data_IF_922504983101
#
_entry.id   IF_922504983101
#
_cell.length_a   1.000
_cell.length_b   1.000
_cell.length_c   1.000
_cell.angle_alpha   90.00
_cell.angle_beta   90.00
_cell.angle_gamma   90.00
#
_symmetry.space_group_name_H-M   'P 1'
#
loop_
_entity.id
_entity.type
_entity.pdbx_description
1 polymer ?
#
# COMPACT_ATOMS: atom_id res chain seq x y z
N UNK A 1 18.74 -0.74 -9.57
CA UNK A 1 17.68 -0.49 -8.91
C UNK A 1 17.05 -1.87 -9.47
N UNK A 2 16.93 -2.38 -10.33
CA UNK A 2 15.93 -3.43 -10.92
C UNK A 2 16.10 -4.61 -9.81
N UNK A 3 17.37 -4.97 -9.81
CA UNK A 3 18.30 -6.12 -9.11
C UNK A 3 18.33 -6.40 -7.78
N UNK A 4 18.14 -5.28 -6.82
CA UNK A 4 17.29 -5.10 -5.59
C UNK A 4 16.07 -5.53 -5.69
N UNK A 5 14.99 -5.16 -6.64
CA UNK A 5 13.75 -5.09 -6.37
C UNK A 5 13.38 -6.76 -6.88
N UNK A 6 14.37 -7.44 -7.76
CA UNK A 6 14.14 -8.84 -7.98
C UNK A 6 14.21 -9.57 -6.74
N UNK A 7 15.21 -9.50 -6.13
CA UNK A 7 15.86 -10.01 -5.02
C UNK A 7 14.82 -10.55 -4.25
N UNK A 8 14.18 -8.97 -3.81
CA UNK A 8 13.81 -8.98 -2.41
C UNK A 8 11.64 -9.77 -2.90
N UNK A 9 11.24 -9.83 -4.40
CA UNK A 9 10.42 -10.13 -5.20
C UNK A 9 10.66 -11.77 -4.89
N UNK A 10 12.24 -12.42 -4.94
CA UNK A 10 11.95 -13.41 -5.27
C UNK A 10 12.09 -14.30 -3.53
N UNK A 11 12.15 -13.33 -2.76
CA UNK A 11 12.92 -13.86 -0.88
C UNK A 11 11.24 -13.90 -0.98
N UNK A 12 10.46 -12.69 -1.00
CA UNK A 12 8.80 -13.05 -0.57
C UNK A 12 8.02 -14.35 -1.23
N UNK A 13 8.45 -14.59 -2.70
CA UNK A 13 7.75 -15.60 -2.92
C UNK A 13 8.32 -16.71 -2.69
N UNK A 14 9.31 -17.17 -1.94
CA UNK A 14 10.04 -18.60 -1.03
C UNK A 14 9.53 -18.16 0.15
N UNK A 15 9.46 -17.12 0.55
CA UNK A 15 8.67 -16.55 2.19
C UNK A 15 7.27 -17.76 2.26
N UNK A 16 6.80 -17.32 1.18
CA UNK A 16 5.07 -17.96 1.29
C UNK A 16 5.16 -19.26 0.50
N UNK A 17 5.91 -19.66 -0.08
CA UNK A 17 5.81 -20.76 -1.14
C UNK A 17 5.20 -22.14 0.15
N UNK A 18 6.58 -22.11 0.52
CA UNK A 18 5.71 -23.98 2.00
C UNK A 18 4.46 -23.21 2.60
N UNK A 19 3.98 -21.72 2.66
CA UNK A 19 2.83 -21.70 3.86
C UNK A 19 1.50 -21.39 2.69
N UNK A 20 1.76 -21.78 1.67
CA UNK A 20 0.16 -21.59 0.93
C UNK A 20 -0.19 -23.10 0.43
N UNK A 21 -1.44 -23.17 0.14
CA UNK A 21 -2.16 -24.20 -0.21
C UNK A 21 -3.14 -23.71 -1.54
N UNK A 22 -3.76 -24.66 -1.85
CA UNK A 22 -4.62 -24.64 -3.19
C UNK A 22 -5.82 -23.33 -2.32
N UNK A 23 -6.37 -23.59 -1.57
CA UNK A 23 -7.68 -23.01 -0.62
C UNK A 23 -6.70 -21.29 -0.25
N UNK A 24 -5.84 -21.12 -0.39
CA UNK A 24 -4.69 -19.85 -0.16
C UNK A 24 -5.50 -19.21 -0.59
N UNK A 25 -5.61 -17.61 -0.02
CA UNK A 25 -6.46 -16.70 -1.15
C UNK A 25 -4.91 -15.03 -0.35
N UNK A 26 -4.30 -14.67 -1.59
CA UNK A 26 -3.25 -13.76 -1.27
C UNK A 26 -3.77 -12.45 -1.57
N UNK A 27 -3.27 -11.36 -0.85
CA UNK A 27 -3.15 -9.87 -1.13
C UNK A 27 -2.35 -9.21 -1.78
N UNK A 28 -2.50 -8.25 -3.09
CA UNK A 28 -1.20 -8.05 -4.15
C UNK A 28 -1.26 -6.58 -3.84
N UNK A 29 -0.20 -6.24 -3.66
CA UNK A 29 -0.54 -4.75 -3.75
C UNK A 29 -0.31 -3.66 -4.83
N UNK A 30 0.66 -2.77 -4.90
CA UNK A 30 0.84 -1.67 -6.17
C UNK A 30 2.34 -1.48 -6.43
N UNK A 31 2.79 -1.28 -7.34
CA UNK A 31 4.00 -0.69 -7.52
C UNK A 31 5.30 -1.51 -8.47
N UNK A 32 6.04 -0.93 -8.80
CA UNK A 32 7.23 -1.82 -9.45
C UNK A 32 7.96 -2.99 -8.81
N UNK A 33 8.20 -2.88 -7.16
CA UNK A 33 8.79 -3.77 -6.73
C UNK A 33 7.70 -4.92 -6.86
N UNK A 34 6.12 -4.85 -6.35
CA UNK A 34 5.16 -5.67 -6.85
C UNK A 34 5.14 -6.10 -7.74
N UNK A 35 5.18 -5.47 -9.16
CA UNK A 35 5.19 -6.01 -10.38
C UNK A 35 6.51 -7.18 -10.45
N UNK A 36 7.30 -7.58 -9.89
CA UNK A 36 8.18 -8.09 -10.12
C UNK A 36 8.28 -9.32 -9.16
N UNK A 37 7.52 -9.46 -8.04
CA UNK A 37 6.52 -10.55 -7.24
C UNK A 37 5.70 -10.89 -7.77
N UNK A 38 4.67 -10.42 -8.43
CA UNK A 38 3.49 -10.62 -9.48
C UNK A 38 4.32 -11.71 -10.70
N UNK A 39 5.30 -11.38 -11.15
CA UNK A 39 5.93 -12.21 -12.57
C UNK A 39 6.56 -13.54 -11.46
N UNK A 40 7.05 -13.38 -10.52
CA UNK A 40 8.04 -14.41 -9.90
C UNK A 40 6.25 -15.61 -9.40
N UNK A 41 5.46 -15.02 -9.17
CA UNK A 41 4.27 -15.83 -8.30
C UNK A 41 3.74 -16.64 -9.42
N UNK A 42 3.97 -15.98 -10.48
CA UNK A 42 3.01 -16.64 -11.84
C UNK A 42 3.21 -17.93 -11.63
N UNK A 43 4.89 -18.45 -11.35
CA UNK A 43 5.39 -20.17 -11.22
C UNK A 43 4.44 -20.92 -10.57
N UNK A 44 3.78 -20.06 -9.52
CA UNK A 44 3.03 -20.96 -8.23
C UNK A 44 1.81 -20.62 -8.69
N UNK A 45 1.19 -20.10 -9.32
CA UNK A 45 -0.31 -20.14 -9.79
C UNK A 45 -1.17 -21.33 -9.32
N UNK A 46 -1.14 -22.28 -9.43
CA UNK A 46 -1.62 -23.57 -9.11
C UNK A 46 -1.51 -24.16 -7.65
N UNK A 47 -0.66 -23.38 -6.79
CA UNK A 47 -0.84 -23.65 -5.31
C UNK A 47 -1.51 -23.01 -4.56
N UNK A 48 -1.99 -21.86 -5.02
CA UNK A 48 -3.18 -20.97 -4.47
C UNK A 48 -4.61 -20.65 -5.12
N UNK A 49 -5.28 -20.80 -4.11
CA UNK A 49 -6.96 -20.42 -5.32
C UNK A 49 -6.67 -19.03 -5.88
N UNK A 50 -6.11 -17.80 -5.55
CA UNK A 50 -6.26 -17.08 -6.36
C UNK A 50 -5.84 -15.17 -5.24
N UNK A 51 -6.03 -14.33 -5.53
CA UNK A 51 -5.45 -13.05 -5.19
C UNK A 51 -7.01 -12.10 -5.09
N UNK A 52 -6.64 -11.29 -3.98
CA UNK A 52 -7.36 -9.64 -3.89
C UNK A 52 -6.28 -8.69 -4.30
N UNK A 53 -6.67 -8.07 -5.05
CA UNK A 53 -5.78 -6.81 -5.48
C UNK A 53 -6.47 -5.14 -5.04
N UNK A 54 -5.19 -4.70 -4.82
CA UNK A 54 -5.46 -3.26 -3.90
C UNK A 54 -5.18 -1.87 -5.25
N UNK A 55 -5.32 -2.57 -6.45
CA UNK A 55 -5.29 -1.39 -7.71
C UNK A 55 -5.88 -2.37 -8.82
N UNK A 56 -5.87 -1.65 -10.12
CA UNK A 56 -6.47 -1.99 -10.73
C UNK A 56 -5.72 -2.31 -12.11
N UNK A 57 -4.16 -1.49 -11.99
CA UNK A 57 -3.31 -1.88 -12.84
C UNK A 57 -2.44 -2.80 -12.43
N UNK A 58 -2.43 -3.52 -10.91
CA UNK A 58 -1.94 -4.89 -10.72
C UNK A 58 -2.96 -5.77 -11.13
N UNK A 59 -4.41 -5.78 -10.79
CA UNK A 59 -5.19 -6.96 -11.26
C UNK A 59 -5.10 -6.86 -13.01
N UNK A 60 -4.62 -6.13 -13.56
CA UNK A 60 -4.52 -6.41 -15.10
C UNK A 60 -3.44 -7.21 -15.43
N UNK A 61 -2.32 -6.87 -14.69
CA UNK A 61 -1.15 -7.30 -14.61
C UNK A 61 -1.46 -8.93 -14.22
N UNK A 62 -2.01 -9.43 -12.94
CA UNK A 62 -2.39 -10.80 -12.77
C UNK A 62 -3.41 -11.59 -13.23
N UNK A 63 -4.68 -10.55 -13.76
CA UNK A 63 -5.58 -11.23 -14.97
C UNK A 63 -4.57 -12.31 -16.29
N UNK A 64 -3.81 -11.07 -16.90
CA UNK A 64 -2.71 -11.59 -18.16
C UNK A 64 -1.73 -12.73 -17.85
N UNK A 65 -1.86 -12.97 -16.45
CA UNK A 65 -0.98 -14.29 -16.05
C UNK A 65 -1.63 -15.55 -15.82
N UNK A 66 -3.01 -15.04 -15.71
CA UNK A 66 -4.28 -16.49 -15.65
C UNK A 66 -4.18 -16.42 -14.48
N UNK A 67 -4.07 -15.75 -13.10
CA UNK A 67 -4.37 -15.97 -11.68
C UNK A 67 -5.38 -15.03 -11.25
N UNK A 68 -6.31 -15.70 -10.92
CA UNK A 68 -7.75 -15.25 -10.44
C UNK A 68 -7.79 -14.25 -9.68
N UNK A 69 -8.46 -12.66 -9.61
CA UNK A 69 -8.45 -11.79 -9.03
C UNK A 69 -9.99 -12.37 -8.51
N UNK A 70 -10.41 -11.96 -7.33
CA UNK A 70 -11.59 -12.00 -6.00
C UNK A 70 -11.52 -10.50 -6.05
N UNK A 71 -12.90 -10.20 -5.63
CA UNK A 71 -13.22 -9.38 -4.97
C UNK A 71 -13.36 -9.60 -3.25
N UNK A 72 -13.05 -8.25 -2.52
CA UNK A 72 -12.16 -8.76 -1.05
C UNK A 72 -13.52 -9.03 -0.09
N UNK A 73 -15.10 -8.73 -0.74
CA UNK A 73 -16.08 -9.02 -0.59
C UNK A 73 -16.74 -10.82 -0.60
N UNK A 74 -16.02 -11.35 -1.58
CA UNK A 74 -15.86 -12.79 -1.70
C UNK A 74 -15.36 -13.45 -1.61
N UNK A 75 -14.04 -13.24 -0.49
CA UNK A 75 -13.06 -13.69 0.13
C UNK A 75 -13.73 -13.87 1.36
N UNK A 76 -13.40 -15.05 2.25
CA UNK A 76 -13.40 -15.35 3.91
C UNK A 76 -12.08 -15.00 4.51
N UNK A 77 -10.64 -14.63 3.56
CA UNK A 77 -9.73 -14.56 4.68
C UNK A 77 -8.66 -14.02 3.75
N UNK A 78 -7.66 -13.40 3.90
CA UNK A 78 -6.63 -13.22 2.80
C UNK A 78 -5.59 -13.15 4.19
N UNK A 79 -4.95 -14.58 3.64
CA UNK A 79 -3.25 -15.06 4.60
C UNK A 79 -2.19 -14.23 4.47
N UNK A 80 -1.75 -13.75 3.36
CA UNK A 80 -0.26 -12.81 3.00
C UNK A 80 -0.97 -11.52 2.41
N UNK A 81 -0.70 -10.19 2.77
CA UNK A 81 -0.81 -9.25 1.75
C UNK A 81 0.99 -9.45 1.22
N UNK A 82 1.50 -9.02 0.24
CA UNK A 82 2.60 -8.22 -0.15
C UNK A 82 2.44 -7.22 -0.93
N UNK A 83 3.40 -5.87 -0.64
CA UNK A 83 3.25 -4.87 -1.32
C UNK A 83 4.71 -3.98 -0.89
N UNK A 84 5.17 -3.00 -1.45
CA UNK A 84 5.93 -2.53 -1.09
C UNK A 84 5.56 -0.89 0.07
N UNK A 85 6.60 -0.21 -0.21
CA UNK A 85 6.82 1.05 0.79
C UNK A 85 7.47 2.15 0.16
N UNK A 86 6.71 3.53 0.21
CA UNK A 86 7.73 4.72 0.10
C UNK A 86 8.77 4.51 0.79
N UNK A 87 8.62 4.81 1.96
CA UNK A 87 9.28 4.88 3.47
C UNK A 87 9.14 3.69 4.33
N UNK A 88 9.87 3.16 5.46
CA UNK A 88 9.69 2.72 6.12
C UNK A 88 11.13 2.93 7.41
N UNK A 89 10.46 2.57 8.76
CA UNK A 89 11.16 3.22 9.61
C UNK A 89 11.65 1.62 10.43
N UNK A 90 12.82 1.50 11.25
CA UNK A 90 13.22 0.17 11.81
C UNK A 90 11.57 -0.21 13.10
N UNK A 91 10.84 0.75 13.00
CA UNK A 91 10.19 0.78 14.52
C UNK A 91 8.47 -0.06 13.07
N UNK A 92 9.07 -0.35 12.25
CA UNK A 92 7.36 -0.89 10.85
C UNK A 92 6.55 0.47 10.72
N UNK A 93 6.82 1.69 11.00
CA UNK A 93 5.76 2.35 10.45
C UNK A 93 6.16 2.52 8.75
N UNK A 94 5.14 2.58 7.95
CA UNK A 94 5.38 3.46 6.92
C UNK A 94 4.90 4.23 6.19
N UNK A 95 5.41 5.17 4.99
CA UNK A 95 4.32 5.69 4.13
C UNK A 95 4.79 5.01 2.27
N UNK A 96 3.26 5.04 2.43
CA UNK A 96 2.76 4.47 0.92
C UNK A 96 1.98 5.42 -0.07
N UNK A 97 1.72 4.98 -0.81
CA UNK A 97 0.48 5.70 -1.70
C UNK A 97 1.13 6.59 -2.69
N UNK A 98 2.33 7.00 -3.11
CA UNK A 98 3.30 7.20 -4.43
C UNK A 98 2.41 6.66 -5.85
N UNK A 99 1.75 5.26 -5.80
CA UNK A 99 1.39 5.25 -7.08
C UNK A 99 -0.15 5.50 -7.03
N UNK A 100 -1.06 6.11 -5.50
CA UNK A 100 -1.66 6.71 -5.28
C UNK A 100 -3.39 5.35 -5.36
N UNK A 101 -2.76 4.35 -4.67
CA UNK A 101 -3.52 3.04 -4.11
C UNK A 101 -3.62 3.21 -2.93
N UNK A 102 -2.98 3.97 -2.17
CA UNK A 102 -2.83 3.61 -0.37
C UNK A 102 -4.03 2.94 0.21
N UNK A 103 -5.54 3.84 -0.29
CA UNK A 103 -7.06 3.39 0.29
C UNK A 103 -7.10 2.11 0.33
N UNK A 104 -6.87 1.53 -0.96
CA UNK A 104 -7.07 -0.06 -1.52
C UNK A 104 -6.21 -0.85 -0.33
N UNK A 105 -5.00 -0.10 -0.86
CA UNK A 105 -3.66 -1.43 -0.06
C UNK A 105 -3.75 -1.11 1.14
N UNK A 106 -4.37 -0.05 2.02
CA UNK A 106 -4.91 -0.26 3.63
C UNK A 106 -6.13 -0.91 3.96
N UNK A 107 -6.88 -1.38 3.03
CA UNK A 107 -8.15 -2.26 2.90
C UNK A 107 -7.65 -3.32 2.85
N UNK A 108 -6.68 -3.87 2.20
CA UNK A 108 -6.52 -5.54 1.80
C UNK A 108 -5.23 -5.64 3.16
N UNK A 109 -4.66 -5.09 3.19
CA UNK A 109 -3.81 -5.12 4.59
C UNK A 109 -4.55 -5.17 5.72
N UNK A 110 -5.23 -4.67 6.42
CA UNK A 110 -6.08 -4.79 7.37
C UNK A 110 -7.51 -6.18 7.28
N UNK A 111 -7.45 -6.57 5.85
CA UNK A 111 -8.11 -7.62 5.95
C UNK A 111 -7.42 -8.83 5.82
N UNK A 112 -5.85 -8.57 5.79
CA UNK A 112 -4.48 -9.50 6.07
C UNK A 112 -4.08 -10.57 7.33
N UNK A 113 -3.88 -11.78 7.50
CA UNK A 113 -3.62 -12.21 8.84
C UNK A 113 -2.14 -11.80 8.83
N UNK A 114 -1.02 -11.34 7.80
CA UNK A 114 0.41 -10.77 7.88
C UNK A 114 0.80 -9.97 6.96
N UNK A 115 0.86 -9.16 6.81
CA UNK A 115 1.69 -8.05 5.56
C UNK A 115 2.61 -7.99 5.60
N UNK A 116 3.40 -8.86 4.27
CA UNK A 116 4.77 -8.62 3.88
C UNK A 116 5.47 -7.37 3.04
N UNK A 117 6.12 -6.96 3.54
CA UNK A 117 6.46 -5.43 2.96
C UNK A 117 7.88 -5.57 2.55
N UNK A 118 7.76 -5.40 0.90
CA UNK A 118 9.24 -5.45 0.13
C UNK A 118 9.53 -4.92 -0.63
N UNK A 119 10.71 -4.29 0.10
CA UNK A 119 11.26 -2.72 -0.30
C UNK A 119 12.83 -3.13 -0.59
N UNK A 120 13.49 -2.27 -1.42
CA UNK A 120 14.99 -2.19 -1.04
C UNK A 120 15.26 -1.01 0.09
N UNK A 121 16.60 -1.44 -0.20
CA UNK A 121 17.44 -0.56 0.95
C UNK A 121 17.21 0.62 1.09
N UNK A 122 17.19 1.26 -0.51
CA UNK A 122 16.18 3.09 -0.32
C UNK A 122 15.74 3.59 0.33
N UNK A 123 14.35 2.76 0.72
CA UNK A 123 13.21 2.67 1.13
C UNK A 123 13.22 3.05 2.93
N UNK A 124 14.31 2.53 3.46
CA UNK A 124 14.72 2.76 4.81
C UNK A 124 15.14 4.19 5.42
N UNK A 125 14.39 4.68 5.78
CA UNK A 125 14.39 5.85 6.91
C UNK A 125 14.53 5.66 8.20
N UNK A 126 15.28 6.81 8.69
CA UNK A 126 15.24 6.77 10.34
C UNK A 126 14.23 7.81 11.27
N UNK A 127 13.21 8.36 10.07
CA UNK A 127 11.81 9.10 10.42
C UNK A 127 11.59 9.38 8.88
N UNK A 128 10.12 9.31 9.26
CA UNK A 128 9.26 9.27 7.71
C UNK A 128 9.13 10.77 7.81
N UNK A 129 8.57 11.01 6.27
CA UNK A 129 8.28 12.96 5.60
C UNK A 129 9.42 13.11 4.75
N UNK A 130 10.56 12.68 4.38
CA UNK A 130 11.16 12.93 3.18
C UNK A 130 10.31 12.89 1.89
N UNK A 131 9.90 11.57 1.72
CA UNK A 131 8.63 11.05 0.88
C UNK A 131 7.47 11.82 1.06
N UNK A 132 6.71 13.05 0.43
CA UNK A 132 5.46 13.48 0.70
C UNK A 132 4.55 12.66 1.16
N UNK A 133 3.37 12.46 2.24
CA UNK A 133 2.92 12.12 2.52
C UNK A 133 1.08 12.46 1.98
N UNK A 134 0.87 10.99 1.23
CA UNK A 134 -0.65 11.02 0.34
C UNK A 134 -1.55 11.37 1.09
N UNK A 135 -2.34 11.78 0.61
CA UNK A 135 -3.98 12.43 1.35
C UNK A 135 -5.02 12.13 0.36
N UNK A 136 -5.61 10.78 0.49
CA UNK A 136 -6.81 10.78 -0.22
C UNK A 136 -8.33 11.40 0.06
N UNK A 137 -8.77 12.46 -0.95
CA UNK A 137 -9.95 13.10 -0.50
C UNK A 137 -11.09 13.05 -1.46
N UNK A 138 -12.39 13.19 -1.24
CA UNK A 138 -13.36 13.31 -1.77
C UNK A 138 -13.42 14.58 -2.67
N UNK A 139 -13.61 14.66 -3.72
CA UNK A 139 -12.96 16.30 -4.55
C UNK A 139 -14.13 17.45 -4.01
N UNK A 140 -14.79 17.45 -3.50
CA UNK A 140 -15.60 18.59 -2.94
C UNK A 140 -15.22 19.13 -1.66
N UNK A 141 -14.33 17.82 -1.14
CA UNK A 141 -13.74 18.03 0.00
C UNK A 141 -12.38 19.04 -0.06
N UNK A 142 -11.38 18.53 -1.47
CA UNK A 142 -10.58 19.11 -1.40
C UNK A 142 -9.68 20.35 -0.63
N UNK A 143 -10.16 21.80 -1.11
CA UNK A 143 -9.40 23.02 -0.44
C UNK A 143 -10.11 22.63 1.03
N UNK A 144 -11.08 22.52 1.47
CA UNK A 144 -11.66 22.26 3.03
C UNK A 144 -10.17 21.86 3.80
N UNK A 145 -10.02 20.21 2.97
CA UNK A 145 -8.95 19.89 3.82
C UNK A 145 -7.71 20.35 3.62
N UNK A 146 -7.38 21.16 2.54
CA UNK A 146 -6.22 21.77 2.24
C UNK A 146 -5.65 22.34 3.29
N UNK A 147 -6.67 23.41 3.60
CA UNK A 147 -6.69 24.58 4.81
C UNK A 147 -6.26 23.73 5.62
N UNK A 148 -7.00 22.88 6.37
CA UNK A 148 -7.21 22.00 8.01
C UNK A 148 -5.47 21.92 7.83
N UNK A 149 -5.20 21.07 6.62
CA UNK A 149 -3.47 20.77 6.90
C UNK A 149 -2.44 21.67 6.88
N UNK A 150 -2.66 22.87 6.50
CA UNK A 150 -1.95 24.56 6.62
C UNK A 150 -1.82 24.63 7.92
N UNK A 151 -3.25 24.80 8.48
CA UNK A 151 -3.16 25.29 9.92
C UNK A 151 -2.63 24.07 10.51
N UNK A 152 -2.33 22.87 10.42
CA UNK A 152 -1.46 21.59 11.44
C UNK A 152 0.47 22.05 10.73
N UNK A 153 0.47 22.61 9.92
CA UNK A 153 1.98 23.18 9.67
C UNK A 153 2.16 22.45 8.45
N UNK A 154 1.34 21.13 8.09
CA UNK A 154 1.81 21.22 6.74
C UNK A 154 1.86 21.85 5.48
N UNK A 155 2.57 21.28 4.07
CA UNK A 155 1.87 22.22 3.08
C UNK A 155 1.80 21.09 1.71
N UNK A 156 0.25 21.08 1.48
CA UNK A 156 -0.48 20.05 0.64
C UNK A 156 -0.27 20.86 -0.58
N UNK A 157 -0.30 19.70 -1.51
CA UNK A 157 -0.23 19.82 -2.71
C UNK A 157 -1.18 19.08 -3.97
N UNK A 158 -1.69 19.56 -4.38
CA UNK A 158 -2.82 18.76 -5.51
C UNK A 158 -2.14 18.02 -6.61
N UNK A 159 -2.36 16.55 -6.49
CA UNK A 159 -1.44 15.65 -7.12
C UNK A 159 -2.78 16.34 -8.96
N UNK A 160 -1.97 17.21 -9.75
CA UNK A 160 -3.18 17.64 -10.91
C UNK A 160 -3.05 15.83 -11.75
N UNK A 161 -4.09 16.16 -12.82
CA UNK A 161 -3.91 15.02 -13.52
C UNK A 161 -4.09 13.52 -12.99
N UNK A 162 -4.39 13.25 -11.92
CA UNK A 162 -4.68 12.09 -11.27
C UNK A 162 -6.04 12.19 -10.53
N UNK A 163 -6.46 10.70 -10.46
CA UNK A 163 -7.50 10.47 -10.15
C UNK A 163 -7.38 9.19 -9.65
N UNK A 164 -7.68 8.50 -8.30
CA UNK A 164 -7.58 7.09 -7.65
C UNK A 164 -8.24 6.30 -8.10
N UNK A 165 -8.26 5.11 -8.44
CA UNK A 165 -9.43 3.55 -8.97
C UNK A 165 -10.71 4.10 -7.99
N UNK A 166 -10.94 4.68 -7.08
CA UNK A 166 -12.47 4.99 -6.70
C UNK A 166 -12.99 6.69 -7.06
N UNK A 167 -12.06 6.88 -7.97
CA UNK A 167 -12.13 8.63 -8.72
C UNK A 167 -12.14 9.42 -7.66
N UNK A 168 -11.09 9.50 -6.70
CA UNK A 168 -11.18 10.74 -5.71
C UNK A 168 -9.44 11.47 -5.88
N UNK A 169 -9.19 12.96 -5.27
CA UNK A 169 -8.15 13.61 -5.51
C UNK A 169 -7.08 13.09 -4.77
N UNK A 170 -6.22 13.64 -4.66
CA UNK A 170 -5.05 13.04 -3.83
C UNK A 170 -4.49 14.73 -3.70
N UNK A 171 -3.88 15.04 -2.12
CA UNK A 171 -3.21 16.07 -1.74
C UNK A 171 -1.79 15.43 -1.61
N UNK A 172 -0.36 15.52 -1.82
CA UNK A 172 0.80 15.38 -1.57
C UNK A 172 1.37 16.42 -0.29
N UNK A 173 1.21 15.64 0.55
CA UNK A 173 1.57 16.97 2.04
C UNK A 173 2.78 16.96 2.34
N UNK A 174 3.69 18.06 1.95
CA UNK A 174 5.17 18.16 2.64
C UNK A 174 5.32 18.78 3.87
N UNK A 175 6.50 18.66 4.64
CA UNK A 175 6.65 19.71 5.73
C UNK A 175 5.92 19.62 7.01
N UNK A 176 4.95 18.60 6.76
CA UNK A 176 4.37 18.06 8.06
C UNK A 176 5.23 17.43 8.62
N UNK A 177 4.60 17.49 10.59
CA UNK A 177 5.46 16.41 11.45
C UNK A 177 5.04 15.54 11.91
N UNK A 178 5.53 13.88 11.27
CA UNK A 178 5.41 12.88 11.63
C UNK A 178 6.11 11.84 12.42
N UNK A 179 6.38 13.15 13.86
CA UNK A 179 7.05 12.21 15.00
C UNK A 179 6.38 11.59 15.81
N UNK A 180 4.66 11.46 15.69
CA UNK A 180 3.98 10.35 16.07
C UNK A 180 3.27 9.90 15.32
N UNK A 181 3.17 8.96 14.15
CA UNK A 181 2.75 8.62 13.14
C UNK A 181 1.44 7.32 13.49
N UNK A 182 1.63 7.08 14.58
CA UNK A 182 -0.07 6.58 14.72
C UNK A 182 -1.19 7.36 14.73
N UNK A 183 -0.71 8.58 15.84
CA UNK A 183 -1.43 9.68 16.22
C UNK A 183 -1.92 10.14 14.96
N UNK A 184 -1.22 10.84 14.11
CA UNK A 184 -1.06 11.65 13.26
C UNK A 184 -2.31 11.01 11.86
N UNK A 185 -1.89 9.56 11.91
CA UNK A 185 -2.78 9.03 11.10
C UNK A 185 -4.11 9.10 11.33
N UNK A 186 -4.76 8.88 12.89
CA UNK A 186 -6.38 8.81 13.26
C UNK A 186 -6.92 10.42 12.91
N UNK A 187 -5.54 11.38 13.45
CA UNK A 187 -6.06 12.91 12.94
C UNK A 187 -6.54 12.85 11.82
N UNK A 188 -5.49 12.47 11.28
CA UNK A 188 -5.96 12.57 9.37
C UNK A 188 -7.26 12.07 8.60
N UNK A 189 -7.51 11.04 9.41
CA UNK A 189 -8.58 10.03 9.12
C UNK A 189 -9.89 10.61 9.69
N UNK A 190 -9.67 11.50 11.02
CA UNK A 190 -11.37 12.06 11.37
C UNK A 190 -11.43 13.68 10.48
N UNK A 191 -10.72 14.05 9.64
CA UNK A 191 -10.96 15.14 9.30
C UNK A 191 -12.44 14.87 7.77
N UNK A 192 -13.22 15.47 8.15
CA UNK A 192 -14.27 15.43 6.90
C UNK A 192 -13.59 15.45 5.77
N UNK A 193 -14.23 14.53 4.83
CA UNK A 193 -13.85 14.03 3.59
C UNK A 193 -12.34 13.76 3.29
N UNK A 194 -11.63 13.60 4.08
CA UNK A 194 -10.44 12.79 4.09
C UNK A 194 -10.88 10.95 3.45
N UNK A 195 -10.80 10.33 3.08
CA UNK A 195 -10.66 9.21 2.76
C UNK A 195 -9.88 8.07 3.10
N UNK A 196 -8.70 8.65 3.19
CA UNK A 196 -7.45 7.86 3.85
C UNK A 196 -6.55 8.45 3.70
N UNK A 197 -5.40 8.35 4.50
CA UNK A 197 -3.65 8.76 4.50
C UNK A 197 -2.64 7.99 4.33
N UNK A 198 -1.70 8.12 4.07
CA UNK A 198 -0.92 7.07 3.25
C UNK A 198 0.13 6.46 4.63
N UNK A 199 -0.01 7.15 5.83
CA UNK A 199 0.97 6.38 7.08
C UNK A 199 -0.12 4.87 7.21
N UNK A 200 1.04 4.15 7.30
CA UNK A 200 0.77 2.44 7.83
C UNK A 200 1.24 2.47 9.17
N UNK A 201 0.83 2.59 10.23
CA UNK A 201 1.39 2.51 11.51
C UNK A 201 0.53 1.94 12.48
N UNK A 202 -0.67 1.77 12.63
CA UNK A 202 -1.70 1.10 13.29
C UNK A 202 -2.53 0.27 12.93
N UNK A 203 -2.49 -1.04 13.69
CA UNK A 203 -2.75 -2.07 13.69
C UNK A 203 -2.31 -3.07 12.39
N UNK A 204 -1.24 -2.99 12.01
CA UNK A 204 -0.67 -3.93 11.12
C UNK A 204 0.23 -5.10 11.42
N UNK A 205 -0.28 -6.16 11.60
CA UNK A 205 0.70 -7.55 11.46
C UNK A 205 1.99 -7.64 10.41
N UNK A 206 2.73 -6.34 10.58
CA UNK A 206 3.64 -6.43 9.35
C UNK A 206 5.21 -6.91 9.54
N UNK A 207 5.87 -7.63 8.56
CA UNK A 207 7.07 -8.63 8.65
C UNK A 207 7.88 -7.62 7.15
N UNK A 208 9.20 -7.19 7.36
CA UNK A 208 9.69 -7.11 6.23
C UNK A 208 10.78 -8.02 5.70
N UNK A 209 10.82 -7.84 4.66
CA UNK A 209 12.01 -9.11 3.86
C UNK A 209 13.09 -8.15 2.84
#
# INVERSE_FOLDING_TARGET
>A
MSAAKISVAKKAVKYIESKISRGTVLGIGTGSTVNFFIEELGNLKHHFKGVVSSSNASSEILNNKGIEVFSLNDVNEVEFYIDGADEVTPENFLIKGGGGAHTREKIVAAASNEFICIIDKTKLVSKLGAFPLPLEVIPESRSMVARKIIAMGGRPVYRNNFLTDQKNHILDIHDIDISDPEKLEKILNNIPGVVDNGIFAYNLSLIHI
#
